data_IF_745779736395
#
_entry.id   IF_745779736395
#
_cell.length_a   1.000
_cell.length_b   1.000
_cell.length_c   1.000
_cell.angle_alpha   90.00
_cell.angle_beta   90.00
_cell.angle_gamma   90.00
#
_symmetry.space_group_name_H-M   'P 1'
#
loop_
_entity.id
_entity.type
_entity.pdbx_description
1 polymer ?
#
# COMPACT_ATOMS: atom_id res chain seq x y z
N UNK A 1 -7.50 5.53 -0.71
CA UNK A 1 -6.64 5.67 0.34
C UNK A 1 -5.24 5.72 0.35
N UNK A 2 -4.47 6.37 0.68
CA UNK A 2 -2.71 5.76 0.28
C UNK A 2 -2.40 6.27 1.28
N UNK A 3 -1.22 5.20 2.32
CA UNK A 3 -0.24 5.61 3.62
C UNK A 3 1.20 5.64 2.44
N UNK A 4 2.21 6.16 3.81
CA UNK A 4 3.63 6.12 3.46
C UNK A 4 4.30 7.06 1.99
N UNK A 5 5.03 6.58 1.29
CA UNK A 5 5.49 7.24 0.37
C UNK A 5 5.68 6.74 -1.17
N UNK A 6 4.21 6.60 -1.28
CA UNK A 6 4.26 5.68 -2.58
C UNK A 6 4.92 6.35 -4.07
N UNK A 7 5.00 7.77 -4.05
CA UNK A 7 5.26 8.45 -4.88
C UNK A 7 6.99 8.40 -5.23
N UNK A 8 7.76 7.80 -4.36
CA UNK A 8 9.14 7.28 -4.37
C UNK A 8 9.82 5.93 -4.33
N UNK A 9 8.63 4.93 -4.62
CA UNK A 9 8.53 3.36 -4.90
C UNK A 9 9.31 3.34 -6.34
N UNK A 10 10.01 2.56 -6.36
CA UNK A 10 10.60 1.93 -7.88
C UNK A 10 9.96 0.64 -8.36
N UNK A 11 9.17 -0.04 -7.68
CA UNK A 11 8.57 -1.40 -7.91
C UNK A 11 6.98 -1.17 -7.59
N UNK A 12 6.16 -1.39 -8.33
CA UNK A 12 4.62 -1.81 -7.54
C UNK A 12 4.20 -3.20 -7.79
N UNK A 13 3.72 -3.60 -6.00
CA UNK A 13 2.83 -4.93 -6.59
C UNK A 13 1.13 -4.69 -6.58
N UNK A 14 0.32 -5.08 -7.22
CA UNK A 14 -1.09 -5.40 -7.20
C UNK A 14 -1.30 -6.10 -6.11
N UNK A 15 -2.11 -6.29 -5.41
CA UNK A 15 -2.33 -7.79 -4.47
C UNK A 15 -3.98 -8.21 -4.53
N UNK A 16 -5.36 -6.53 -4.86
CA UNK A 16 -6.31 -7.03 -5.36
C UNK A 16 -6.34 -5.91 -6.91
N UNK A 17 -7.17 -6.56 -7.61
CA UNK A 17 -8.17 -5.62 -8.57
C UNK A 17 -9.11 -6.46 -9.04
N UNK A 18 -9.98 -5.93 -7.86
CA UNK A 18 -11.94 -6.54 -8.13
C UNK A 18 -12.81 -4.90 -8.51
N UNK A 19 -12.18 -5.32 -10.07
CA UNK A 19 -13.65 -3.68 -10.39
C UNK A 19 -15.12 -3.94 -10.56
N UNK A 20 -15.99 -5.08 -10.33
CA UNK A 20 -16.73 -5.59 -10.16
C UNK A 20 -17.00 -4.80 -8.22
N UNK A 21 -16.39 -4.96 -7.50
CA UNK A 21 -16.66 -4.79 -6.27
C UNK A 21 -16.10 -3.47 -5.79
N UNK A 22 -14.80 -2.38 -7.11
CA UNK A 22 -15.03 -2.11 -6.89
C UNK A 22 -13.36 -1.72 -5.74
N UNK A 23 -12.77 -2.60 -5.46
CA UNK A 23 -11.39 -3.09 -4.25
C UNK A 23 -9.95 -2.83 -5.19
N UNK A 24 -9.56 -2.32 -4.82
CA UNK A 24 -7.95 -2.07 -5.07
C UNK A 24 -7.14 -2.46 -4.01
N UNK A 25 -5.51 -3.15 -4.03
CA UNK A 25 -5.09 -2.86 -3.36
C UNK A 25 -3.35 -2.73 -3.93
N UNK A 26 -2.39 -1.80 -3.47
CA UNK A 26 -1.54 -1.90 -4.08
C UNK A 26 -0.24 -1.50 -2.92
N UNK A 27 0.44 -2.61 -3.16
CA UNK A 27 2.47 -1.88 -2.36
C UNK A 27 3.11 -1.10 -3.27
N UNK A 28 3.37 -0.07 -2.70
CA UNK A 28 4.93 0.39 -3.51
C UNK A 28 5.81 -0.10 -2.89
N UNK A 29 6.78 -0.60 -3.07
CA UNK A 29 8.57 -0.77 -3.35
C UNK A 29 9.56 0.03 -3.29
N UNK A 30 10.25 0.22 -2.69
CA UNK A 30 11.90 1.22 -3.14
C UNK A 30 13.10 -0.25 -2.55
N UNK A 31 14.10 -0.81 -3.81
CA UNK A 31 14.96 -1.70 -3.37
C UNK A 31 14.42 -3.21 -2.52
N UNK A 32 13.09 -3.46 -3.62
CA UNK A 32 12.47 -4.67 -2.58
C UNK A 32 11.65 -4.15 -1.33
N UNK A 33 11.97 -2.87 -0.40
CA UNK A 33 11.22 -3.14 0.81
C UNK A 33 9.92 -2.13 0.11
N UNK A 34 8.75 -2.55 1.44
CA UNK A 34 8.12 -1.96 1.37
C UNK A 34 8.21 -0.33 2.09
N UNK A 35 7.73 0.67 0.94
CA UNK A 35 7.40 2.08 1.44
C UNK A 35 5.83 2.96 1.77
N UNK A 36 5.05 2.03 0.87
CA UNK A 36 3.59 2.96 0.53
C UNK A 36 2.63 1.43 0.45
N UNK A 37 1.50 1.93 0.24
CA UNK A 37 0.58 1.39 -0.20
C UNK A 37 -0.53 2.54 -0.37
N UNK A 38 -1.74 1.76 -1.33
CA UNK A 38 -2.80 1.87 -2.17
C UNK A 38 -4.20 1.60 -1.83
N UNK A 39 -4.95 1.64 -0.94
CA UNK A 39 -6.09 1.06 -0.83
C UNK A 39 -7.40 1.64 -1.68
N UNK A 40 -8.35 0.77 -1.91
CA UNK A 40 -10.13 0.99 -2.62
C UNK A 40 -11.12 0.01 -2.17
N UNK A 41 -11.83 0.56 -1.57
CA UNK A 41 -12.73 -0.26 -0.79
C UNK A 41 -12.50 -1.19 0.44
N UNK A 42 -11.63 -0.97 0.59
CA UNK A 42 -10.96 -1.65 1.82
C UNK A 42 -10.15 -1.07 3.03
N UNK A 43 -11.05 0.10 3.66
CA UNK A 43 -10.57 0.84 4.97
C UNK A 43 -9.48 0.18 6.03
N UNK A 44 -10.24 -1.05 6.37
CA UNK A 44 -9.64 -2.06 7.63
C UNK A 44 -8.15 -2.56 7.29
N UNK A 45 -7.50 -2.86 5.96
CA UNK A 45 -6.37 -3.40 5.62
C UNK A 45 -5.45 -1.93 5.71
N UNK A 46 -6.17 -0.51 5.56
CA UNK A 46 -5.32 0.70 5.54
C UNK A 46 -4.43 0.23 7.18
N UNK A 47 -4.79 -0.42 8.10
CA UNK A 47 -3.97 -0.35 9.56
C UNK A 47 -3.01 -1.00 10.01
N UNK A 48 -3.52 -2.41 9.17
CA UNK A 48 -1.89 -3.18 9.00
C UNK A 48 -0.61 -2.78 8.05
N UNK A 49 -1.41 -1.93 7.00
CA UNK A 49 -0.31 -1.49 6.44
C UNK A 49 0.80 -0.20 7.19
N UNK A 50 -0.05 0.90 8.05
CA UNK A 50 0.11 1.89 9.04
C UNK A 50 1.14 0.59 9.98
N UNK A 51 1.15 -0.32 10.42
CA UNK A 51 1.59 -0.89 11.55
C UNK A 51 3.22 -1.08 10.52
N UNK A 52 2.91 -1.93 9.90
CA UNK A 52 4.61 -1.86 8.96
C UNK A 52 5.15 -0.52 8.30
N UNK A 53 4.71 0.25 7.74
CA UNK A 53 5.39 1.55 7.98
C UNK A 53 5.50 1.80 8.75
N UNK A 54 5.10 1.87 10.16
CA UNK A 54 5.55 2.79 11.50
C UNK A 54 6.86 2.40 11.70
N UNK A 55 7.43 1.38 11.27
CA UNK A 55 8.85 0.85 11.40
C UNK A 55 10.11 1.51 10.72
N UNK A 56 9.56 2.75 9.79
CA UNK A 56 10.58 3.36 8.75
C UNK A 56 10.39 4.79 9.19
N UNK A 57 9.58 5.62 9.88
CA UNK A 57 9.80 6.60 10.51
C UNK A 57 10.32 7.14 11.88
N UNK A 58 10.80 5.52 12.55
CA UNK A 58 11.75 5.77 13.63
C UNK A 58 13.20 6.02 13.74
#
# INVERSE_FOLDING_TARGET
RSVGLPGLGDTVKVHECDREARRLEVGYHRDGRLIGALTIGRTSRLAAYRRTLAEYTS
#
